data_IF_811979396794
#
_entry.id   IF_811979396794
#
_cell.length_a   1.000
_cell.length_b   1.000
_cell.length_c   1.000
_cell.angle_alpha   90.00
_cell.angle_beta   90.00
_cell.angle_gamma   90.00
#
_symmetry.space_group_name_H-M   'P 1'
#
loop_
_entity.id
_entity.type
_entity.pdbx_description
1 polymer ?
#
# COMPACT_ATOMS: atom_id res chain seq x y z
N UNK A 1 -7.81 13.90 -1.22
CA UNK A 1 -6.22 13.56 -2.02
C UNK A 1 -5.02 14.32 -1.41
N UNK A 2 -5.30 15.66 -1.48
CA UNK A 2 -4.37 16.66 -0.92
C UNK A 2 -3.95 16.17 0.37
N UNK A 3 -4.47 15.84 1.39
CA UNK A 3 -3.91 15.39 2.83
C UNK A 3 -2.93 14.33 2.85
N UNK A 4 -2.95 13.75 1.89
CA UNK A 4 -2.23 12.71 1.63
C UNK A 4 -0.66 12.46 0.86
N UNK A 5 -0.93 13.91 0.00
CA UNK A 5 0.30 14.05 -0.84
C UNK A 5 1.36 14.20 -0.19
N UNK A 6 2.55 13.72 -0.09
CA UNK A 6 3.81 13.79 0.08
C UNK A 6 4.83 12.48 0.13
N UNK A 7 5.89 12.47 1.20
CA UNK A 7 6.91 11.44 1.07
C UNK A 7 6.62 10.77 2.87
N UNK A 8 6.03 9.86 3.18
CA UNK A 8 5.68 8.78 4.19
C UNK A 8 6.93 7.90 4.29
N UNK A 9 7.49 7.51 5.89
CA UNK A 9 8.39 6.53 6.06
C UNK A 9 7.97 5.75 7.26
N UNK A 10 7.59 4.72 6.88
CA UNK A 10 7.66 3.61 8.04
C UNK A 10 8.40 3.66 9.48
N UNK A 11 7.13 3.69 10.45
CA UNK A 11 8.46 3.63 11.47
C UNK A 11 8.08 2.70 12.45
N UNK A 12 6.63 1.90 12.20
CA UNK A 12 5.99 1.15 12.82
C UNK A 12 5.33 -0.86 11.91
N UNK A 13 5.27 -1.55 12.21
CA UNK A 13 4.71 -3.10 11.67
C UNK A 13 4.23 -3.75 12.67
N UNK A 14 2.97 -3.80 13.31
CA UNK A 14 2.43 -4.77 13.40
C UNK A 14 1.80 -6.03 12.44
N UNK A 15 2.14 -7.21 13.18
CA UNK A 15 1.22 -8.14 11.74
C UNK A 15 1.60 -8.40 10.36
N UNK A 16 2.31 -7.88 9.94
CA UNK A 16 3.10 -7.84 8.45
C UNK A 16 2.89 -8.71 7.71
N UNK A 17 3.96 -9.82 8.84
CA UNK A 17 4.03 -10.84 8.11
C UNK A 17 3.25 -11.68 7.69
N UNK A 18 2.29 -11.64 8.95
CA UNK A 18 1.20 -13.07 8.92
C UNK A 18 0.18 -12.56 7.60
N UNK A 19 -0.15 -11.46 7.46
CA UNK A 19 -0.55 -10.74 6.44
C UNK A 19 0.32 -10.70 4.79
N UNK A 20 1.24 -11.13 4.88
CA UNK A 20 2.21 -11.03 3.49
C UNK A 20 1.88 -12.76 3.47
N UNK A 21 2.09 -13.80 4.46
CA UNK A 21 1.39 -15.26 4.14
C UNK A 21 0.51 -15.31 3.75
N UNK A 22 -0.51 -14.08 3.99
CA UNK A 22 -1.80 -14.87 3.74
C UNK A 22 -2.02 -14.60 1.73
N UNK A 23 -1.49 -13.29 1.45
CA UNK A 23 -1.29 -12.76 0.48
C UNK A 23 0.11 -13.86 -0.37
N UNK A 24 0.09 -14.87 -0.21
CA UNK A 24 0.88 -16.08 -0.49
C UNK A 24 2.35 -15.24 -0.93
N UNK A 25 2.74 -14.38 -0.37
CA UNK A 25 4.69 -13.97 -0.08
C UNK A 25 5.04 -15.05 0.24
N UNK A 26 6.22 -15.51 -0.76
CA UNK A 26 7.29 -16.59 0.52
C UNK A 26 7.59 -16.50 1.50
N UNK A 27 8.18 -17.59 2.33
CA UNK A 27 8.57 -17.06 3.74
C UNK A 27 9.84 -16.37 3.35
N UNK A 28 11.12 -16.38 2.77
CA UNK A 28 11.98 -15.53 2.90
C UNK A 28 11.67 -14.61 2.40
N UNK A 29 10.90 -13.83 1.51
CA UNK A 29 10.39 -12.57 1.39
C UNK A 29 9.76 -11.64 2.16
N UNK A 30 8.78 -12.30 2.83
CA UNK A 30 8.04 -11.94 3.84
C UNK A 30 8.70 -11.69 5.17
N UNK A 31 10.05 -12.06 5.38
CA UNK A 31 10.54 -12.06 6.22
C UNK A 31 11.62 -10.91 6.23
N UNK A 32 12.02 -10.91 5.20
CA UNK A 32 13.15 -9.30 4.78
C UNK A 32 11.72 -8.24 4.25
N UNK A 33 10.93 -8.62 3.74
CA UNK A 33 9.63 -7.19 3.65
C UNK A 33 9.36 -6.90 4.77
N UNK A 34 9.20 -7.56 5.97
CA UNK A 34 8.58 -7.40 7.55
C UNK A 34 9.73 -6.63 8.25
N UNK A 35 10.77 -6.29 8.05
CA UNK A 35 11.92 -5.82 8.99
C UNK A 35 12.38 -4.43 7.87
N UNK A 36 12.38 -4.43 6.48
CA UNK A 36 12.71 -3.41 5.94
C UNK A 36 11.93 -2.40 6.21
N UNK A 37 12.49 -0.80 5.96
CA UNK A 37 12.19 0.47 6.25
C UNK A 37 10.87 0.83 4.40
N UNK A 38 10.07 0.71 4.69
CA UNK A 38 9.53 1.40 3.41
C UNK A 38 9.12 2.67 3.61
N UNK A 39 9.53 3.74 2.05
CA UNK A 39 8.98 4.83 1.90
C UNK A 39 8.11 4.88 0.53
N UNK A 40 6.89 6.11 1.51
CA UNK A 40 5.61 6.34 0.34
C UNK A 40 6.12 7.48 -0.17
N UNK A 41 5.91 7.56 -1.95
CA UNK A 41 5.39 8.75 -2.13
C UNK A 41 4.51 8.76 -2.72
N UNK A 42 3.59 10.00 -2.51
CA UNK A 42 1.95 10.60 -3.17
C UNK A 42 1.97 11.59 -4.01
N UNK A 43 1.99 11.45 -4.92
CA UNK A 43 2.04 12.58 -6.18
C UNK A 43 0.51 12.83 -6.74
N UNK A 44 0.58 14.07 -7.52
CA UNK A 44 -0.81 14.05 -8.55
C UNK A 44 -0.47 15.25 -9.38
N UNK A 45 -1.26 14.92 -10.65
CA UNK A 45 -0.53 15.48 -11.77
C UNK A 45 -1.94 16.82 -11.89
N UNK A 46 -0.99 17.72 -12.55
CA UNK A 46 -2.29 18.91 -12.78
C UNK A 46 -3.55 18.05 -13.61
N UNK A 47 -3.56 16.87 -14.87
CA UNK A 47 -4.23 16.31 -14.96
C UNK A 47 -5.13 15.34 -14.28
N UNK A 48 -4.66 15.44 -12.99
CA UNK A 48 -5.33 14.66 -11.77
C UNK A 48 -4.85 13.02 -11.68
N UNK A 49 -3.66 12.76 -13.05
CA UNK A 49 -3.12 11.12 -12.80
C UNK A 49 -2.65 11.21 -11.31
N UNK A 50 -2.86 10.09 -10.55
CA UNK A 50 -1.88 10.32 -9.34
C UNK A 50 -1.29 9.00 -9.22
N UNK A 51 0.11 9.21 -8.22
CA UNK A 51 1.02 8.24 -8.67
C UNK A 51 1.22 7.65 -6.78
N UNK A 52 1.44 6.50 -6.53
CA UNK A 52 2.17 5.92 -5.53
C UNK A 52 3.22 4.97 -5.52
N UNK A 53 4.52 5.79 -5.19
CA UNK A 53 5.39 5.11 -4.77
C UNK A 53 5.87 4.31 -3.93
N UNK A 54 6.04 2.88 -3.74
CA UNK A 54 6.64 2.24 -2.66
C UNK A 54 8.17 2.07 -2.75
N UNK A 55 9.21 2.35 -1.78
CA UNK A 55 10.26 2.30 -2.30
C UNK A 55 11.02 1.21 -0.78
N UNK A 56 11.79 0.51 -0.92
CA UNK A 56 12.77 0.06 -0.29
C UNK A 56 13.81 -0.15 -0.36
N UNK A 57 15.25 -0.77 0.38
CA UNK A 57 16.41 -1.02 0.01
C UNK A 57 16.54 -2.46 -0.53
N UNK A 58 14.97 -3.08 -0.89
CA UNK A 58 15.07 -4.79 -1.89
C UNK A 58 13.74 -4.49 -3.37
N UNK A 59 13.02 -3.38 -3.06
CA UNK A 59 12.04 -3.34 -3.96
C UNK A 59 11.66 -1.72 -4.35
N UNK A 60 11.28 -1.30 -5.35
CA UNK A 60 10.36 -0.12 -5.71
C UNK A 60 9.53 -0.40 -6.45
N UNK A 61 8.24 0.06 -6.27
CA UNK A 61 6.86 0.33 -7.25
C UNK A 61 6.29 1.01 -7.62
N UNK A 62 5.92 1.82 -8.44
CA UNK A 62 5.18 2.26 -8.88
C UNK A 62 3.82 1.93 -9.38
N UNK A 63 2.69 2.59 -8.64
CA UNK A 63 1.36 2.62 -9.43
C UNK A 63 0.79 4.18 -10.45
N UNK A 64 0.52 4.01 -10.94
CA UNK A 64 -0.23 5.01 -12.09
C UNK A 64 -1.84 4.99 -12.14
N UNK A 65 -2.39 5.81 -11.46
CA UNK A 65 -3.92 5.43 -11.63
C UNK A 65 -5.04 6.68 -11.38
N UNK A 66 -6.31 6.56 -11.71
CA UNK A 66 -6.76 7.72 -11.36
C UNK A 66 -7.96 7.41 -10.45
N UNK A 67 -8.74 8.28 -9.53
CA UNK A 67 -9.35 8.01 -8.26
C UNK A 67 -10.51 7.35 -9.37
N UNK A 68 -11.00 5.93 -8.57
CA UNK A 68 -12.12 5.14 -8.46
C UNK A 68 -12.43 4.86 -10.31
N UNK A 69 -11.10 4.52 -10.48
CA UNK A 69 -11.05 4.14 -12.35
C UNK A 69 -10.17 3.00 -11.96
N UNK A 70 -10.42 1.56 -12.54
CA UNK A 70 -9.61 0.56 -11.45
C UNK A 70 -8.78 0.00 -12.99
N UNK A 71 -7.69 -0.21 -12.51
CA UNK A 71 -6.38 -0.29 -13.13
C UNK A 71 -5.92 -1.67 -12.64
N UNK A 72 -4.87 -2.45 -13.67
CA UNK A 72 -4.07 -3.73 -13.90
C UNK A 72 -2.78 -3.53 -12.73
N UNK A 73 -2.96 -4.28 -11.67
CA UNK A 73 -1.20 -3.85 -11.07
C UNK A 73 -0.61 -5.54 -10.51
N UNK A 74 0.32 -4.89 -10.39
CA UNK A 74 1.81 -6.02 -10.50
C UNK A 74 2.12 -6.26 -8.86
N UNK A 75 1.72 -6.89 -8.24
CA UNK A 75 2.24 -6.55 -6.86
C UNK A 75 3.74 -7.14 -6.78
N UNK A 76 4.82 -6.35 -5.78
CA UNK A 76 5.85 -6.91 -5.74
C UNK A 76 6.41 -8.30 -6.15
N UNK A 77 5.31 -8.92 -5.22
CA UNK A 77 5.25 -10.59 -5.10
C UNK A 77 5.15 -11.22 -6.58
N UNK A 78 4.76 -10.38 -7.32
CA UNK A 78 4.34 -10.93 -9.10
C UNK A 78 2.57 -11.43 -8.87
N UNK A 79 2.35 -10.88 -8.27
CA UNK A 79 0.74 -11.30 -8.71
C UNK A 79 0.07 -10.42 -9.15
N UNK A 80 -1.07 -10.72 -10.49
CA UNK A 80 -1.60 -9.60 -11.14
C UNK A 80 -3.30 -9.51 -10.00
N UNK A 81 -3.08 -7.90 -10.06
CA UNK A 81 -4.42 -7.29 -9.38
C UNK A 81 -5.15 -6.57 -10.41
N UNK A 82 -6.39 -6.81 -9.90
CA UNK A 82 -7.47 -5.32 -10.93
C UNK A 82 -7.60 -4.60 -9.56
N UNK A 83 -7.31 -3.29 -9.52
CA UNK A 83 -7.13 -2.62 -8.16
C UNK A 83 -7.88 -1.04 -8.37
N UNK A 84 -8.70 -0.72 -7.84
CA UNK A 84 -9.06 0.57 -7.52
C UNK A 84 -8.75 1.40 -6.30
N UNK A 85 -8.37 2.75 -6.49
CA UNK A 85 -8.17 3.71 -5.19
C UNK A 85 -9.61 5.03 -5.70
N UNK A 86 -9.99 5.12 -3.96
CA UNK A 86 -11.08 5.64 -3.64
C UNK A 86 -10.53 6.12 -1.92
N UNK A 87 -11.39 7.73 -2.20
CA UNK A 87 -10.95 8.35 -1.25
C UNK A 87 -12.40 8.14 -0.68
N UNK A 88 -12.79 8.23 0.42
CA UNK A 88 -14.16 7.83 1.32
C UNK A 88 -14.27 8.39 2.52
N UNK A 89 -14.54 9.18 3.44
CA UNK A 89 -14.43 9.34 4.74
C UNK A 89 -13.38 9.58 5.41
N UNK A 90 -12.96 10.82 4.60
CA UNK A 90 -11.23 11.01 5.18
C UNK A 90 -9.98 10.04 4.92
N UNK A 91 -10.37 8.45 4.17
CA UNK A 91 -9.80 7.41 4.38
C UNK A 91 -9.18 7.01 2.67
N UNK A 92 -7.74 6.81 2.25
CA UNK A 92 -7.89 6.32 1.00
C UNK A 92 -7.84 4.43 1.01
N UNK A 93 -8.71 4.48 0.20
CA UNK A 93 -8.84 2.80 0.48
C UNK A 93 -8.41 2.18 -1.47
N UNK A 94 -7.23 1.17 -0.87
CA UNK A 94 -6.90 0.40 -1.85
C UNK A 94 -7.78 -0.83 -2.15
N UNK A 95 -8.65 -0.98 -3.19
CA UNK A 95 -9.17 -2.47 -2.84
C UNK A 95 -8.88 -3.21 -4.18
N UNK A 96 -7.95 -4.55 -3.75
CA UNK A 96 -7.20 -4.63 -4.89
C UNK A 96 -8.04 -6.40 -4.97
N UNK A 97 -8.33 -6.58 -6.24
CA UNK A 97 -9.09 -7.90 -6.80
C UNK A 97 -8.08 -8.81 -7.39
N UNK A 98 -7.67 -10.15 -6.76
CA UNK A 98 -7.37 -11.23 -7.43
C UNK A 98 -7.60 -11.21 -9.13
N UNK A 99 -6.71 -10.97 -10.00
CA UNK A 99 -6.68 -11.19 -11.58
C UNK A 99 -5.49 -12.46 -11.71
N UNK A 100 -5.39 -13.31 -10.91
CA UNK A 100 -4.47 -14.83 -11.18
C UNK A 100 -5.01 -16.15 -9.87
N UNK A 101 -5.19 -16.93 -10.63
CA UNK A 101 -5.52 -18.32 -9.47
C UNK A 101 -4.96 -18.29 -8.03
N UNK A 102 -3.62 -17.41 -7.98
CA UNK A 102 -2.60 -17.57 -6.81
C UNK A 102 -2.72 -17.02 -6.05
N UNK A 103 -3.05 -15.47 -6.62
CA UNK A 103 -3.88 -14.63 -6.06
C UNK A 103 -4.77 -14.17 -4.84
N UNK A 104 -4.35 -13.96 -3.86
CA UNK A 104 -5.72 -13.21 -2.86
C UNK A 104 -6.10 -11.91 -3.05
N UNK A 105 -6.95 -11.69 -2.88
CA UNK A 105 -8.06 -10.14 -2.57
C UNK A 105 -7.56 -9.24 -1.19
N UNK A 106 -6.74 -8.26 -1.71
CA UNK A 106 -6.82 -7.34 0.07
C UNK A 106 -7.25 -6.21 -0.55
N UNK A 107 -7.00 -5.22 0.70
CA UNK A 107 -7.58 -4.05 1.22
C UNK A 107 -6.61 -3.64 1.99
N UNK A 108 -6.42 -2.40 1.33
CA UNK A 108 -5.43 -1.91 1.87
C UNK A 108 -5.65 0.05 2.21
N UNK A 109 -6.00 0.44 3.83
CA UNK A 109 -6.81 1.50 4.27
C UNK A 109 -5.90 2.26 4.90
N UNK A 110 -5.73 3.77 4.29
CA UNK A 110 -4.73 4.77 4.62
C UNK A 110 -5.73 5.76 5.83
N UNK A 111 -5.03 6.05 6.51
CA UNK A 111 -5.85 7.38 7.36
C UNK A 111 -4.51 7.96 8.12
N UNK A 112 -5.15 9.26 8.35
CA UNK A 112 -4.67 10.46 8.68
C UNK A 112 -4.42 10.11 10.62
N UNK A 113 -3.90 9.81 11.41
CA UNK A 113 -3.95 10.18 12.75
C UNK A 113 -4.00 11.45 12.69
N UNK A 114 -2.81 12.12 11.91
CA UNK A 114 -2.99 13.90 12.43
C UNK A 114 -2.05 14.44 11.18
N UNK A 115 -1.59 15.59 10.76
CA UNK A 115 -0.72 15.89 9.89
C UNK A 115 0.13 14.86 9.33
N UNK A 116 0.77 14.94 10.63
CA UNK A 116 2.85 13.69 10.79
C UNK A 116 2.35 12.50 10.78
N UNK A 117 0.93 11.98 10.82
CA UNK A 117 1.18 10.72 11.30
C UNK A 117 0.05 9.96 10.13
N UNK A 118 0.31 8.46 9.83
CA UNK A 118 -0.95 8.12 9.25
C UNK A 118 -0.69 6.65 9.66
N UNK A 119 -1.96 6.03 9.56
CA UNK A 119 -2.15 4.51 9.63
C UNK A 119 -2.16 3.87 8.49
N UNK A 120 -1.93 3.16 8.02
CA UNK A 120 -2.15 2.11 6.72
C UNK A 120 -2.50 0.98 7.74
N UNK A 121 -3.69 -0.09 7.37
CA UNK A 121 -4.48 -1.24 7.64
C UNK A 121 -4.71 -1.96 6.54
N UNK A 122 -4.02 -3.46 6.36
CA UNK A 122 -3.71 -4.22 5.11
C UNK A 122 -4.68 -5.29 5.76
N UNK A 123 -5.22 -5.95 5.02
CA UNK A 123 -6.66 -6.57 5.23
C UNK A 123 -6.36 -7.62 3.95
N UNK A 124 -6.37 -8.94 4.86
CA UNK A 124 -6.66 -10.52 3.80
C UNK A 124 -6.87 -11.85 4.14
N UNK A 125 -8.46 -11.86 4.12
CA UNK A 125 -9.17 -12.47 4.40
C UNK A 125 -9.49 -12.43 6.20
N UNK A 126 -8.96 -13.25 6.66
CA UNK A 126 -9.45 -12.94 8.28
C UNK A 126 -7.90 -12.43 8.56
N UNK A 127 -7.00 -11.77 8.41
CA UNK A 127 -5.59 -11.33 8.62
C UNK A 127 -5.45 -9.88 8.74
N UNK A 128 -5.61 -9.21 9.57
CA UNK A 128 -5.34 -7.61 9.74
C UNK A 128 -4.16 -7.43 9.86
N UNK A 129 -3.20 -6.41 9.68
CA UNK A 129 -2.14 -6.15 9.90
C UNK A 129 -2.25 -4.63 9.93
N UNK A 130 -1.12 -3.45 10.47
CA UNK A 130 -1.30 -2.09 11.27
C UNK A 130 0.60 -1.62 10.31
N UNK A 131 0.50 -0.72 10.06
CA UNK A 131 1.71 0.08 9.41
C UNK A 131 1.38 1.41 9.71
N UNK A 132 2.08 1.94 10.94
CA UNK A 132 2.62 3.52 11.06
C UNK A 132 3.15 3.69 10.34
N UNK A 133 3.03 4.99 10.03
CA UNK A 133 3.79 6.14 8.54
C UNK A 133 4.35 7.18 9.63
N UNK A 134 5.52 7.89 9.25
CA UNK A 134 5.64 9.81 9.43
C UNK A 134 5.65 10.40 8.17
N UNK A 135 5.69 11.75 8.50
CA UNK A 135 6.14 12.44 7.16
C UNK A 135 7.46 12.33 7.22
N UNK A 136 7.82 12.32 6.00
CA UNK A 136 9.06 12.29 5.77
C UNK A 136 9.35 13.77 4.84
N UNK A 137 10.60 14.63 5.58
CA UNK A 137 11.51 15.48 4.41
C UNK A 137 12.67 14.44 3.47
N UNK A 138 11.77 14.77 1.92
CA UNK A 138 12.72 14.26 0.91
C UNK A 138 14.01 14.55 0.97
#
# INVERSE_FOLDING_TARGET
>A
MDQFLGHWKLVKNDNFEAYLKAVNVSLLLRKVASRVTTYEEITQDIDHTCHLKLTSTFTTNTLTFKLGVPFKEITPSGHRMKTTITIEDDKWIQNQLADDPTAVDSKVTRRLLDMDNMIATYEAGDVVAYRTMTRHKS
#
